data_IF_326603055714
#
_entry.id   IF_326603055714
#
_cell.length_a   1.000
_cell.length_b   1.000
_cell.length_c   1.000
_cell.angle_alpha   90.00
_cell.angle_beta   90.00
_cell.angle_gamma   90.00
#
_symmetry.space_group_name_H-M   'P 1'
#
loop_
_entity.id
_entity.type
_entity.pdbx_description
1 polymer ?
#
# COMPACT_ATOMS: atom_id res chain seq x y z
N UNK A 1 -27.11 -3.58 -1.32
CA UNK A 1 -26.28 -4.05 -1.78
C UNK A 1 -25.34 -4.36 -0.39
N UNK A 2 -23.85 -5.42 -0.49
CA UNK A 2 -23.63 -5.29 1.10
C UNK A 2 -22.41 -4.78 1.24
N UNK A 3 -21.82 -3.54 2.63
CA UNK A 3 -20.77 -3.02 2.66
C UNK A 3 -19.66 -3.60 2.28
N UNK A 4 -18.41 -3.27 1.97
CA UNK A 4 -17.11 -3.97 1.63
C UNK A 4 -16.65 -4.38 2.35
N UNK A 5 -16.49 -3.45 3.59
CA UNK A 5 -15.67 -4.51 5.12
C UNK A 5 -16.55 -5.06 5.31
N UNK A 6 -17.38 -5.49 5.68
CA UNK A 6 -18.40 -6.79 6.10
C UNK A 6 -18.14 -7.64 5.24
N UNK A 7 -18.32 -7.51 3.89
CA UNK A 7 -18.08 -8.37 3.59
C UNK A 7 -16.42 -9.28 3.30
N UNK A 8 -15.51 -8.42 3.37
CA UNK A 8 -13.94 -8.49 3.44
C UNK A 8 -13.75 -9.51 4.71
N UNK A 9 -14.30 -8.83 5.62
CA UNK A 9 -14.25 -9.57 6.95
C UNK A 9 -14.76 -11.14 7.22
N UNK A 10 -16.47 -10.76 7.01
CA UNK A 10 -16.84 -12.50 7.02
C UNK A 10 -16.27 -13.46 5.71
N UNK A 11 -15.76 -13.09 4.33
CA UNK A 11 -15.24 -13.99 3.39
C UNK A 11 -13.89 -14.67 4.11
N UNK A 12 -13.17 -13.39 4.97
CA UNK A 12 -11.90 -13.81 5.14
C UNK A 12 -12.00 -15.09 6.70
N UNK A 13 -13.09 -14.82 7.06
CA UNK A 13 -13.50 -15.36 8.69
C UNK A 13 -13.71 -16.79 8.38
N UNK A 14 -14.43 -17.04 7.52
CA UNK A 14 -15.26 -18.22 6.75
C UNK A 14 -14.54 -18.89 5.08
N UNK A 15 -12.88 -18.52 5.05
CA UNK A 15 -11.75 -18.82 4.17
C UNK A 15 -12.80 -18.77 2.93
N UNK A 16 -13.62 -18.56 2.08
CA UNK A 16 -14.19 -18.31 1.02
C UNK A 16 -13.23 -18.24 -0.10
N UNK A 17 -13.12 -19.44 -1.05
CA UNK A 17 -12.31 -19.52 -2.26
C UNK A 17 -13.11 -18.37 -3.17
N UNK A 18 -12.24 -17.83 -3.81
CA UNK A 18 -12.81 -17.43 -5.57
C UNK A 18 -13.61 -15.91 -4.79
N UNK A 19 -13.44 -15.93 -3.70
CA UNK A 19 -14.43 -14.32 -3.13
C UNK A 19 -13.38 -12.67 -3.49
N UNK A 20 -13.84 -12.10 -3.19
CA UNK A 20 -13.31 -10.78 -3.46
C UNK A 20 -12.27 -10.52 -2.52
N UNK A 21 -12.22 -10.86 -0.96
CA UNK A 21 -11.10 -10.92 -0.32
C UNK A 21 -9.75 -11.48 -0.99
N UNK A 22 -10.25 -12.77 -1.25
CA UNK A 22 -9.11 -13.47 -2.08
C UNK A 22 -8.42 -12.69 -3.68
N UNK A 23 -9.21 -12.17 -4.15
CA UNK A 23 -9.06 -11.34 -5.30
C UNK A 23 -7.96 -10.22 -4.87
N UNK A 24 -8.62 -9.37 -3.49
CA UNK A 24 -8.07 -7.91 -3.02
C UNK A 24 -6.45 -8.55 -2.71
N UNK A 25 -6.68 -10.02 -2.12
CA UNK A 25 -5.39 -10.00 -1.44
C UNK A 25 -3.96 -10.59 -2.72
N UNK A 26 -4.26 -11.17 -3.46
CA UNK A 26 -3.55 -11.46 -4.47
C UNK A 26 -3.30 -10.62 -5.45
N UNK A 27 -4.16 -9.78 -6.32
CA UNK A 27 -4.43 -8.88 -7.38
C UNK A 27 -2.70 -7.15 -6.30
N UNK A 28 -3.36 -6.45 -5.04
CA UNK A 28 -2.77 -6.17 -3.90
C UNK A 28 -1.22 -6.18 -4.06
N UNK A 29 -0.81 -7.77 -3.26
CA UNK A 29 0.49 -8.35 -3.70
C UNK A 29 1.23 -7.85 -4.74
N UNK A 30 0.34 -8.83 -5.48
CA UNK A 30 1.10 -8.94 -6.93
C UNK A 30 1.51 -7.21 -7.61
N UNK A 31 0.21 -6.31 -7.28
CA UNK A 31 1.05 -5.14 -8.08
C UNK A 31 1.86 -4.42 -7.29
N UNK A 32 2.03 -4.47 -5.64
CA UNK A 32 2.16 -3.90 -4.89
C UNK A 32 3.56 -4.33 -5.21
N UNK A 33 4.08 -5.31 -5.21
CA UNK A 33 5.47 -6.09 -5.27
C UNK A 33 6.03 -6.45 -6.37
N UNK A 34 5.37 -6.41 -7.78
CA UNK A 34 5.70 -6.21 -8.81
C UNK A 34 6.55 -4.57 -9.46
N UNK A 35 5.79 -3.68 -8.76
CA UNK A 35 6.27 -2.16 -8.66
C UNK A 35 7.50 -2.30 -8.37
N UNK A 36 7.61 -2.88 -7.25
CA UNK A 36 9.19 -3.12 -6.64
C UNK A 36 10.29 -4.19 -6.89
N UNK A 37 10.04 -4.36 -8.20
CA UNK A 37 10.51 -5.33 -8.84
C UNK A 37 10.54 -7.12 -8.46
N UNK A 38 9.56 -7.54 -7.69
CA UNK A 38 9.38 -8.68 -7.80
C UNK A 38 9.18 -9.62 -9.14
N UNK A 39 9.90 -10.63 -9.27
CA UNK A 39 9.30 -11.69 -10.27
C UNK A 39 8.48 -12.66 -10.49
N UNK A 40 7.44 -12.66 -9.39
CA UNK A 40 6.60 -13.95 -9.32
C UNK A 40 5.37 -13.28 -9.99
N UNK A 41 4.61 -13.82 -10.59
CA UNK A 41 3.93 -13.89 -11.80
C UNK A 41 2.58 -13.85 -10.98
N UNK A 42 1.70 -13.36 -11.53
CA UNK A 42 -0.04 -13.28 -10.67
C UNK A 42 -0.65 -14.74 -10.59
N UNK A 43 -0.29 -15.61 -11.27
CA UNK A 43 -0.19 -17.02 -10.92
C UNK A 43 0.48 -17.83 -9.80
N UNK A 44 1.84 -17.02 -9.91
CA UNK A 44 2.50 -17.56 -8.55
C UNK A 44 2.23 -16.63 -7.30
N UNK A 45 1.71 -16.02 -7.19
CA UNK A 45 1.36 -14.62 -5.80
C UNK A 45 0.08 -15.61 -5.61
N UNK A 46 -1.23 -15.90 -6.30
CA UNK A 46 -2.02 -16.81 -6.56
C UNK A 46 -2.20 -18.11 -5.44
N UNK A 47 -1.05 -19.06 -5.60
CA UNK A 47 -0.81 -20.25 -5.51
C UNK A 47 -0.24 -19.91 -4.28
N UNK A 48 0.57 -19.53 -3.73
CA UNK A 48 1.37 -18.69 -2.38
C UNK A 48 -0.09 -18.20 -1.46
N UNK A 49 -1.04 -17.23 -2.11
CA UNK A 49 -2.59 -17.43 -1.00
C UNK A 49 -2.97 -18.45 -1.00
N UNK A 50 -3.33 -19.73 -2.08
CA UNK A 50 -4.90 -20.39 -1.96
C UNK A 50 -4.26 -21.48 -1.67
N UNK A 51 -3.10 -21.84 -1.59
CA UNK A 51 -2.63 -23.59 -1.99
C UNK A 51 -0.82 -23.51 -1.18
N UNK A 52 -0.51 -22.56 -0.30
CA UNK A 52 1.08 -22.45 -0.07
C UNK A 52 1.90 -22.92 -0.64
N UNK A 53 1.83 -23.00 -2.43
CA UNK A 53 2.90 -23.47 -3.02
C UNK A 53 3.56 -22.65 -3.32
N UNK A 54 4.33 -23.18 -4.68
CA UNK A 54 5.07 -22.00 -5.31
C UNK A 54 5.52 -22.49 -6.29
N UNK A 55 5.70 -22.92 -7.49
CA UNK A 55 6.51 -23.61 -8.38
C UNK A 55 6.83 -22.70 -9.71
N UNK A 56 8.49 -23.14 -10.17
CA UNK A 56 8.68 -22.26 -10.96
C UNK A 56 10.34 -22.46 -10.44
N UNK A 57 11.17 -22.24 -11.25
CA UNK A 57 12.82 -22.40 -11.11
C UNK A 57 13.24 -20.95 -10.56
N UNK A 58 14.20 -20.78 -9.93
CA UNK A 58 15.09 -19.78 -9.51
C UNK A 58 14.07 -18.85 -9.32
N UNK A 59 13.15 -19.25 -8.28
CA UNK A 59 12.88 -17.70 -7.86
C UNK A 59 12.97 -17.78 -6.17
N UNK A 60 13.14 -15.97 -6.47
CA UNK A 60 13.73 -15.79 -5.16
C UNK A 60 12.95 -15.69 -4.06
N UNK A 61 13.84 -15.83 -2.55
CA UNK A 61 13.26 -16.66 -1.41
C UNK A 61 13.00 -15.30 -0.82
N UNK A 62 13.18 -13.82 -0.82
CA UNK A 62 12.43 -13.23 -0.49
C UNK A 62 10.92 -12.44 -1.57
N UNK A 63 11.15 -12.66 -2.48
CA UNK A 63 9.83 -12.25 -3.41
C UNK A 63 8.52 -13.26 -2.30
N UNK A 64 8.93 -14.66 -2.06
CA UNK A 64 8.20 -15.43 -1.71
C UNK A 64 7.64 -14.55 -0.43
N UNK A 65 8.63 -14.26 0.45
CA UNK A 65 8.38 -14.14 1.82
C UNK A 65 7.66 -11.87 2.15
N UNK A 66 8.39 -11.69 1.56
CA UNK A 66 7.23 -10.47 1.05
C UNK A 66 5.69 -10.78 0.59
N UNK A 67 5.64 -11.75 -0.32
CA UNK A 67 4.36 -11.61 -0.99
C UNK A 67 3.47 -11.94 0.20
N UNK A 68 4.26 -13.17 1.09
CA UNK A 68 3.24 -13.35 2.44
C UNK A 68 3.26 -12.36 3.41
N UNK A 69 4.03 -12.04 3.59
CA UNK A 69 4.13 -10.75 4.71
C UNK A 69 2.97 -9.65 3.93
N UNK A 70 3.10 -9.14 2.20
CA UNK A 70 2.05 -8.30 2.24
C UNK A 70 0.33 -8.76 2.66
N UNK A 71 0.52 -10.00 2.49
CA UNK A 71 -1.09 -10.53 2.99
C UNK A 71 -1.21 -10.53 4.20
N UNK A 72 -0.46 -10.24 5.17
CA UNK A 72 -0.60 -10.56 6.71
C UNK A 72 -0.48 -8.88 6.74
N UNK A 73 0.28 -7.75 6.55
CA UNK A 73 -0.38 -6.62 6.40
C UNK A 73 -1.64 -5.82 5.97
N UNK A 74 -2.57 -6.71 4.68
CA UNK A 74 -3.78 -6.49 4.54
C UNK A 74 -4.58 -7.22 5.53
N UNK A 75 -4.44 -8.19 5.81
CA UNK A 75 -5.34 -8.78 7.06
C UNK A 75 -4.99 -7.93 8.17
N UNK A 76 -3.91 -7.61 8.69
CA UNK A 76 -3.52 -6.47 10.14
C UNK A 76 -4.78 -4.91 9.74
N UNK A 77 -4.16 -4.77 8.39
CA UNK A 77 -5.46 -3.47 7.96
C UNK A 77 -6.53 -3.89 8.13
N UNK A 78 -7.34 -4.90 7.79
CA UNK A 78 -8.56 -5.25 7.99
C UNK A 78 -9.28 -5.97 9.46
N UNK A 79 -8.14 -5.75 10.34
CA UNK A 79 -8.41 -6.12 11.72
C UNK A 79 -8.18 -4.63 12.03
N UNK A 80 -8.09 -3.24 11.99
CA UNK A 80 -7.39 -2.15 12.16
C UNK A 80 -7.89 -0.69 11.05
N UNK A 81 -8.74 -1.19 10.45
CA UNK A 81 -8.64 -0.09 9.68
C UNK A 81 -9.32 1.63 9.95
N UNK A 82 -10.42 0.81 11.00
CA UNK A 82 -11.20 2.40 11.76
C UNK A 82 -10.02 2.82 12.61
N UNK A 83 -8.98 2.55 12.95
CA UNK A 83 -7.62 3.57 13.85
C UNK A 83 -7.00 4.62 13.41
N UNK A 84 -6.55 5.34 14.30
CA UNK A 84 -5.91 6.67 14.26
C UNK A 84 -4.38 6.33 13.48
N UNK A 85 -4.24 7.05 12.10
CA UNK A 85 -3.16 6.58 12.07
C UNK A 85 -1.28 7.78 12.24
N UNK A 86 -1.10 6.35 13.19
CA UNK A 86 0.10 6.68 13.90
C UNK A 86 1.70 6.82 13.39
N UNK A 87 2.32 6.95 13.94
CA UNK A 87 4.05 6.93 13.73
C UNK A 87 4.04 5.01 14.16
N UNK A 88 3.68 4.86 14.89
CA UNK A 88 4.20 3.53 15.83
C UNK A 88 2.96 2.33 14.70
N UNK A 89 1.94 3.08 14.14
CA UNK A 89 1.04 1.76 13.11
C UNK A 89 1.90 2.02 11.68
N UNK A 90 2.37 3.21 11.36
CA UNK A 90 3.42 3.02 10.23
C UNK A 90 4.61 1.97 10.10
N UNK A 91 5.13 2.03 11.36
CA UNK A 91 6.22 1.01 11.68
C UNK A 91 5.78 -0.46 12.02
N UNK A 92 4.88 -0.63 12.40
CA UNK A 92 4.02 -1.93 12.71
C UNK A 92 3.87 -2.38 11.14
N UNK A 93 3.11 -1.90 10.33
CA UNK A 93 3.23 -2.40 8.90
C UNK A 93 4.65 -2.64 8.14
N UNK A 94 5.30 -1.80 8.51
CA UNK A 94 6.52 -1.67 7.91
C UNK A 94 7.31 -2.99 9.10
N UNK A 95 7.41 -3.38 9.58
CA UNK A 95 7.83 -4.56 10.29
C UNK A 95 6.94 -5.60 10.00
N UNK A 96 5.78 -5.57 9.88
CA UNK A 96 5.25 -6.94 9.04
C UNK A 96 5.58 -7.58 7.82
N UNK A 97 5.61 -5.98 7.20
CA UNK A 97 5.94 -6.07 5.55
C UNK A 97 7.48 -7.14 4.97
N UNK A 98 8.61 -6.57 6.33
CA UNK A 98 10.11 -6.57 6.53
C UNK A 98 10.27 -7.87 7.00
N UNK A 99 9.41 -8.22 7.46
CA UNK A 99 9.67 -9.48 8.41
C UNK A 99 10.14 -10.91 7.75
N UNK A 100 11.27 -11.58 8.11
CA UNK A 100 11.90 -12.20 7.94
C UNK A 100 12.73 -12.55 6.62
N UNK A 101 13.04 -11.14 5.59
CA UNK A 101 13.96 -10.59 4.34
C UNK A 101 14.87 -10.80 4.95
N UNK A 102 15.92 -10.99 3.50
CA UNK A 102 17.22 -11.83 4.04
C UNK A 102 17.64 -9.78 4.40
N UNK A 103 17.24 -8.86 4.34
CA UNK A 103 17.54 -8.01 4.51
C UNK A 103 17.33 -7.61 5.97
N UNK A 104 16.47 -8.16 6.72
CA UNK A 104 15.90 -8.04 8.32
C UNK A 104 17.49 -8.30 8.65
N UNK A 105 18.48 -9.70 8.62
CA UNK A 105 19.51 -8.98 8.93
C UNK A 105 20.62 -8.66 9.14
N UNK A 106 20.34 -7.10 8.42
CA UNK A 106 21.36 -6.52 7.81
C UNK A 106 21.14 -5.04 9.09
N UNK A 107 22.75 -4.46 9.22
CA UNK A 107 22.30 -3.78 9.82
C UNK A 107 21.90 -2.20 9.86
N UNK A 108 21.98 -2.17 8.39
CA UNK A 108 21.72 -1.06 7.57
C UNK A 108 20.00 -1.28 7.42
N UNK A 109 18.96 -1.83 7.65
CA UNK A 109 17.50 -1.94 7.22
C UNK A 109 17.13 -2.60 8.51
N UNK A 110 16.87 -1.72 9.33
CA UNK A 110 16.56 -1.78 10.79
C UNK A 110 14.71 -1.70 10.42
N UNK A 111 14.38 -3.12 10.87
CA UNK A 111 13.20 -3.47 10.62
C UNK A 111 12.37 -2.77 11.77
N UNK A 112 11.70 -1.66 11.29
CA UNK A 112 10.10 -1.33 11.98
C UNK A 112 10.83 -0.29 12.31
N UNK A 113 12.46 0.47 12.05
CA UNK A 113 12.70 1.77 12.22
C UNK A 113 13.35 2.73 11.18
N UNK A 114 13.28 3.60 11.41
CA UNK A 114 13.83 5.12 10.40
C UNK A 114 15.13 4.72 10.18
N UNK A 115 15.43 5.02 9.16
CA UNK A 115 16.53 4.77 7.86
C UNK A 115 17.19 5.64 8.92
N UNK A 116 19.03 5.37 9.00
CA UNK A 116 20.34 5.67 9.66
C UNK A 116 21.03 6.46 8.44
N UNK A 117 20.58 6.43 7.13
CA UNK A 117 21.83 6.67 6.25
C UNK A 117 20.70 7.37 5.47
N UNK A 118 21.41 8.67 4.57
CA UNK A 118 20.87 9.14 3.44
C UNK A 118 19.86 8.45 2.53
N UNK A 119 18.91 8.74 1.58
CA UNK A 119 18.94 8.14 0.57
C UNK A 119 17.87 8.89 -0.59
N UNK A 120 18.45 9.33 -1.94
CA UNK A 120 17.67 9.26 -2.82
C UNK A 120 16.71 8.60 -3.68
N UNK A 121 15.74 9.16 -4.21
CA UNK A 121 14.71 7.94 -4.73
C UNK A 121 14.38 8.88 -6.27
N UNK A 122 14.62 8.56 -7.60
CA UNK A 122 14.38 8.82 -8.54
C UNK A 122 14.91 10.34 -9.01
N UNK A 123 16.22 10.33 -8.50
CA UNK A 123 17.19 11.79 -8.40
C UNK A 123 16.55 13.34 -7.24
N UNK A 124 15.57 12.68 -6.39
CA UNK A 124 15.03 13.49 -5.43
C UNK A 124 15.95 12.95 -3.94
N UNK A 125 16.17 13.53 -3.71
CA UNK A 125 16.40 13.82 -2.04
C UNK A 125 15.40 13.90 -1.36
N UNK A 126 15.56 12.79 -0.16
CA UNK A 126 14.25 12.38 1.21
C UNK A 126 15.19 13.40 1.85
N UNK A 127 14.19 13.22 3.21
CA UNK A 127 14.57 13.58 4.41
C UNK A 127 15.69 12.96 4.85
N UNK A 128 17.04 13.83 5.30
CA UNK A 128 17.77 13.08 6.45
C UNK A 128 17.18 12.73 7.49
N UNK A 129 18.29 11.52 7.91
CA UNK A 129 18.01 10.35 8.75
C UNK A 129 17.64 11.31 10.28
N UNK A 130 18.42 12.23 10.92
CA UNK A 130 18.07 13.80 11.71
C UNK A 130 16.57 13.86 11.91
N UNK A 131 16.20 13.86 10.58
CA UNK A 131 14.83 14.72 10.72
C UNK A 131 13.56 14.04 10.22
N UNK A 132 13.50 12.51 9.64
CA UNK A 132 12.68 11.99 9.45
C UNK A 132 11.80 11.46 10.56
N UNK A 133 12.12 11.66 11.90
CA UNK A 133 10.67 11.33 12.85
C UNK A 133 10.13 12.76 13.09
N UNK A 134 10.82 14.10 13.10
CA UNK A 134 10.24 15.13 12.88
C UNK A 134 9.06 15.62 11.82
N UNK A 135 9.88 15.43 10.53
CA UNK A 135 8.77 15.30 9.24
C UNK A 135 7.63 14.30 9.43
N UNK A 136 8.00 13.58 9.83
CA UNK A 136 7.20 12.13 10.25
C UNK A 136 5.57 12.78 11.08
N UNK A 137 6.23 12.97 12.12
CA UNK A 137 5.37 13.76 13.14
C UNK A 137 4.56 15.07 13.09
N UNK A 138 5.19 15.82 11.79
CA UNK A 138 4.54 17.02 11.25
C UNK A 138 3.63 16.45 10.19
N UNK A 139 4.01 15.67 9.48
CA UNK A 139 3.06 14.92 8.35
C UNK A 139 1.46 14.57 8.74
N UNK A 140 1.97 13.33 9.86
CA UNK A 140 0.46 12.73 10.57
C UNK A 140 -0.02 13.66 11.70
N UNK A 141 0.50 14.20 12.37
CA UNK A 141 -0.57 15.48 12.64
C UNK A 141 -0.76 16.09 11.88
N UNK A 142 -0.85 16.71 10.66
CA UNK A 142 -1.35 17.53 9.41
C UNK A 142 -2.41 16.75 8.77
N UNK A 143 -2.45 15.05 8.80
CA UNK A 143 -3.71 14.47 8.51
C UNK A 143 -4.48 13.66 9.19
N UNK A 144 -4.18 13.79 10.63
CA UNK A 144 -5.13 13.55 11.19
C UNK A 144 -6.50 14.19 11.97
N UNK A 145 -6.23 16.07 11.55
CA UNK A 145 -6.50 16.59 12.47
C UNK A 145 -7.99 17.07 11.44
N UNK A 146 -8.27 16.71 10.42
CA UNK A 146 -9.56 16.27 9.64
C UNK A 146 -10.11 15.23 8.95
N UNK A 147 -11.24 15.05 8.60
CA UNK A 147 -12.02 13.83 7.63
C UNK A 147 -10.72 14.21 6.29
N UNK A 148 -10.53 13.19 5.51
CA UNK A 148 -9.75 13.38 4.81
C UNK A 148 -10.83 12.77 3.67
N UNK A 149 -10.61 13.36 2.70
CA UNK A 149 -11.16 13.20 0.96
C UNK A 149 -10.30 12.48 0.25
N UNK A 150 -10.05 11.84 -0.91
CA UNK A 150 -9.15 11.22 -1.86
C UNK A 150 -8.21 12.36 -1.96
N UNK A 151 -7.87 13.45 -2.43
CA UNK A 151 -6.58 14.20 -2.17
C UNK A 151 -5.97 14.71 -0.86
N UNK A 152 -6.87 14.26 -0.21
CA UNK A 152 -5.70 14.21 1.47
C UNK A 152 -4.82 12.50 1.19
N UNK A 153 -5.62 11.49 0.80
CA UNK A 153 -5.06 10.73 1.61
C UNK A 153 -3.96 10.52 0.41
N UNK A 154 -4.03 11.10 -0.97
CA UNK A 154 -3.05 10.98 -2.05
C UNK A 154 -1.63 11.94 -1.61
N UNK A 155 -1.85 12.98 -1.16
CA UNK A 155 -1.32 14.04 -0.95
C UNK A 155 -0.14 13.37 0.93
N UNK A 156 -0.96 13.27 1.43
CA UNK A 156 -0.51 12.09 2.86
C UNK A 156 1.09 11.20 2.09
N UNK A 157 0.17 10.48 1.07
CA UNK A 157 1.23 9.44 0.25
C UNK A 157 2.54 9.84 -0.37
N UNK A 158 2.21 11.23 -1.14
CA UNK A 158 3.58 11.64 -2.12
C UNK A 158 4.30 12.29 -1.05
N UNK A 159 3.55 12.80 0.24
CA UNK A 159 4.40 13.68 1.33
C UNK A 159 5.16 12.33 1.85
N UNK A 160 4.30 11.22 2.22
CA UNK A 160 5.08 9.77 2.96
C UNK A 160 6.87 9.59 2.08
N UNK A 161 6.21 9.61 0.64
CA UNK A 161 7.38 9.01 0.14
C UNK A 161 8.29 9.96 -0.17
N UNK A 162 7.94 11.31 -0.56
CA UNK A 162 8.92 12.03 0.03
C UNK A 162 10.28 12.21 1.12
N UNK A 163 9.55 12.18 1.96
CA UNK A 163 10.13 12.04 3.43
C UNK A 163 11.11 10.35 3.01
N UNK A 164 10.47 9.49 2.73
CA UNK A 164 10.96 8.31 2.38
C UNK A 164 11.85 7.47 4.00
N UNK A 165 10.87 7.49 4.81
CA UNK A 165 11.47 7.27 6.10
C UNK A 165 12.43 5.77 6.40
N UNK A 166 12.14 5.10 5.76
CA UNK A 166 12.32 3.29 5.92
C UNK A 166 14.09 3.33 4.98
N UNK A 167 14.60 2.70 5.27
CA UNK A 167 15.87 2.17 4.46
C UNK A 167 14.87 1.43 2.74
N UNK A 168 14.34 0.52 2.81
CA UNK A 168 13.58 -0.07 1.80
C UNK A 168 11.63 -0.32 2.42
N UNK A 169 11.17 -0.41 0.94
CA UNK A 169 9.39 -0.74 1.19
C UNK A 169 8.74 0.23 1.57
N UNK A 170 8.93 1.41 1.40
CA UNK A 170 8.39 2.80 1.47
C UNK A 170 7.39 2.22 0.72
N UNK A 171 7.77 2.54 -0.73
CA UNK A 171 6.56 2.79 -1.83
C UNK A 171 5.31 1.30 -1.58
N UNK A 172 5.59 0.44 -0.92
CA UNK A 172 4.93 -1.07 -0.64
C UNK A 172 3.63 0.05 0.93
N UNK A 173 4.46 0.05 2.20
CA UNK A 173 3.99 0.69 3.05
C UNK A 173 3.18 1.83 2.53
N UNK A 174 3.17 2.68 1.68
CA UNK A 174 2.99 3.86 1.33
C UNK A 174 1.37 3.53 0.98
N UNK A 175 1.48 2.73 -0.02
CA UNK A 175 0.04 1.84 -0.98
C UNK A 175 -1.12 1.35 0.34
N UNK A 176 -0.17 0.57 1.17
CA UNK A 176 -0.91 -0.17 2.10
C UNK A 176 -1.67 1.02 2.55
N UNK A 177 -1.15 2.03 3.23
CA UNK A 177 -1.42 3.12 4.10
C UNK A 177 -2.54 3.85 3.26
N UNK A 178 -2.73 4.08 1.64
CA UNK A 178 -3.65 4.65 1.25
C UNK A 178 -4.99 3.53 1.01
N UNK A 179 -4.78 2.39 1.01
CA UNK A 179 -5.61 1.47 1.15
C UNK A 179 -6.33 1.41 2.36
N UNK A 180 -5.82 1.40 3.30
CA UNK A 180 -6.49 1.50 4.50
C UNK A 180 -6.95 2.70 4.91
N UNK A 181 -6.99 3.93 4.41
CA UNK A 181 -7.21 5.51 5.11
C UNK A 181 -8.38 5.48 3.70
N UNK A 182 -8.62 5.02 2.31
CA UNK A 182 -9.44 4.96 1.69
C UNK A 182 -10.86 3.95 2.37
N UNK A 183 -10.36 2.86 3.45
CA UNK A 183 -11.58 2.08 3.96
C UNK A 183 -12.39 2.91 5.42
N UNK A 184 -10.99 3.61 6.00
CA UNK A 184 -11.43 4.53 6.91
C UNK A 184 -12.29 5.64 6.46
N UNK A 185 -12.26 6.29 5.82
CA UNK A 185 -13.03 7.68 5.32
C UNK A 185 -13.81 6.57 4.44
N UNK A 186 -13.97 5.81 3.82
CA UNK A 186 -15.56 5.07 3.20
C UNK A 186 -15.24 5.91 1.66
N UNK A 187 -13.98 6.00 1.41
CA UNK A 187 -14.00 6.17 -0.09
C UNK A 187 -13.57 4.91 -0.43
N UNK A 188 -13.92 4.56 -1.71
CA UNK A 188 -13.76 3.87 -2.88
C UNK A 188 -12.15 3.34 -3.10
N UNK A 189 -11.63 2.60 -2.38
CA UNK A 189 -10.55 1.74 -2.56
C UNK A 189 -9.81 1.67 -3.82
N UNK A 190 -8.74 1.84 -4.30
CA UNK A 190 -7.99 0.86 -5.32
C UNK A 190 -6.46 0.35 -5.19
N UNK A 191 -5.97 -0.13 -6.12
CA UNK A 191 -4.78 -0.78 -6.32
C UNK A 191 -3.68 -0.52 -7.04
N UNK A 192 -2.58 0.54 -7.18
CA UNK A 192 -1.51 0.52 -7.46
C UNK A 192 -1.01 -0.60 -8.98
N UNK A 193 -1.82 -0.49 -10.21
CA UNK A 193 -1.24 -1.40 -11.24
C UNK A 193 -0.23 -1.58 -11.77
N UNK A 194 0.38 -2.58 -11.68
CA UNK A 194 1.93 -2.50 -12.07
C UNK A 194 1.99 -1.94 -13.61
N UNK A 195 1.00 -2.24 -14.13
CA UNK A 195 0.69 -1.61 -15.82
C UNK A 195 0.87 0.39 -16.01
N UNK A 196 0.40 0.66 -14.84
CA UNK A 196 0.25 2.04 -14.93
C UNK A 196 1.62 2.61 -14.27
N UNK A 197 2.68 2.40 -13.53
CA UNK A 197 3.54 2.19 -12.97
C UNK A 197 4.31 3.36 -13.46
N UNK A 198 4.26 3.48 -14.71
CA UNK A 198 5.24 4.63 -14.84
C UNK A 198 4.40 6.26 -15.12
N UNK A 199 2.83 5.94 -15.00
CA UNK A 199 1.72 7.07 -15.12
C UNK A 199 2.21 7.29 -13.60
N UNK A 200 1.73 6.92 -12.67
CA UNK A 200 1.86 6.45 -11.04
C UNK A 200 3.66 7.51 -11.03
N UNK A 201 4.55 6.84 -11.05
CA UNK A 201 6.04 7.37 -10.55
C UNK A 201 6.13 8.77 -11.67
N UNK A 202 5.52 9.10 -12.82
CA UNK A 202 6.29 10.48 -13.33
C UNK A 202 4.82 11.74 -12.52
N UNK A 203 3.24 11.20 -12.01
CA UNK A 203 2.71 12.12 -11.41
C UNK A 203 3.30 12.14 -9.88
N UNK A 204 3.85 11.30 -9.05
CA UNK A 204 4.63 11.53 -8.06
C UNK A 204 5.62 12.57 -7.98
N UNK A 205 6.70 11.88 -9.12
CA UNK A 205 7.60 13.33 -9.28
C UNK A 205 7.30 14.43 -10.00
N UNK A 206 5.89 14.88 -10.57
CA UNK A 206 5.55 15.97 -10.89
C UNK A 206 5.06 16.79 -9.74
N UNK A 207 4.16 16.16 -9.23
CA UNK A 207 3.61 16.59 -7.62
C UNK A 207 4.71 17.53 -6.16
N UNK A 208 5.49 16.23 -6.73
CA UNK A 208 6.63 16.57 -5.10
C UNK A 208 7.60 17.82 -5.77
N UNK A 209 7.94 17.70 -7.27
CA UNK A 209 8.90 18.72 -7.79
C UNK A 209 8.04 20.04 -8.10
N UNK A 210 7.01 19.72 -8.93
CA UNK A 210 6.52 20.83 -9.09
C UNK A 210 4.94 21.26 -8.97
N UNK A 211 4.65 20.57 -7.86
CA UNK A 211 3.04 20.84 -7.57
C UNK A 211 1.88 20.23 -7.87
N UNK A 212 2.40 19.69 -9.00
CA UNK A 212 1.13 19.58 -10.30
C UNK A 212 0.85 17.83 -9.94
N UNK A 213 -0.44 18.75 -9.48
CA UNK A 213 -1.66 17.06 -9.56
C UNK A 213 -1.95 16.06 -9.56
N UNK A 214 -2.17 16.71 -11.10
CA UNK A 214 -3.23 16.39 -12.33
C UNK A 214 -3.14 15.26 -12.32
N UNK A 215 -1.94 14.39 -12.64
CA UNK A 215 -1.50 13.31 -13.50
C UNK A 215 -1.69 12.02 -12.05
N UNK A 216 -1.16 12.55 -11.50
CA UNK A 216 -1.41 11.57 -10.10
C UNK A 216 -2.78 11.17 -9.68
N UNK A 217 -3.99 12.27 -9.65
CA UNK A 217 -5.03 11.72 -9.50
C UNK A 217 -5.91 11.38 -10.49
N UNK A 218 -5.30 11.83 -11.73
CA UNK A 218 -5.89 11.08 -13.16
C UNK A 218 -5.83 9.27 -13.14
N UNK A 219 -4.80 9.04 -12.68
CA UNK A 219 -4.09 7.74 -12.53
C UNK A 219 -4.65 7.44 -11.45
N UNK A 220 -5.23 7.54 -10.25
CA UNK A 220 -5.74 6.88 -8.96
C UNK A 220 -7.30 7.25 -9.35
N UNK A 221 -7.75 7.68 -10.11
CA UNK A 221 -9.06 7.93 -10.67
C UNK A 221 -9.19 6.52 -11.66
N UNK A 222 -8.28 6.24 -12.37
CA UNK A 222 -8.86 5.23 -13.29
C UNK A 222 -8.68 3.77 -12.47
N UNK A 223 -7.61 3.93 -11.56
CA UNK A 223 -7.75 2.79 -10.57
C UNK A 223 -8.71 2.32 -9.79
N UNK A 224 -9.56 3.40 -9.38
CA UNK A 224 -10.79 3.49 -8.68
C UNK A 224 -11.70 2.84 -9.60
N UNK A 225 -11.81 3.55 -10.94
CA UNK A 225 -12.84 2.62 -11.66
C UNK A 225 -12.80 0.97 -12.48
N UNK A 226 -11.85 0.63 -12.05
CA UNK A 226 -11.07 -0.55 -12.04
C UNK A 226 -11.99 -1.47 -10.62
N UNK A 227 -11.46 -0.90 -9.56
CA UNK A 227 -11.95 -1.26 -8.27
C UNK A 227 -13.40 -1.26 -8.32
N UNK A 228 -13.87 -0.32 -8.96
CA UNK A 228 -15.72 -0.28 -9.24
C UNK A 228 -16.29 -1.26 -9.53
N UNK A 229 -15.63 -1.90 -11.07
CA UNK A 229 -15.85 -2.80 -11.68
C UNK A 229 -15.70 -4.34 -11.41
N UNK A 230 -14.82 -4.50 -10.49
CA UNK A 230 -14.49 -5.73 -9.60
C UNK A 230 -15.85 -5.70 -8.26
N UNK A 231 -16.00 -4.62 -7.45
CA UNK A 231 -17.46 -4.73 -6.81
C UNK A 231 -18.63 -4.73 -7.34
N UNK A 232 -18.77 -3.73 -8.51
CA UNK A 232 -19.97 -4.22 -9.19
C UNK A 232 -20.12 -5.63 -9.73
N UNK A 233 -19.16 -6.88 -9.64
CA UNK A 233 -19.01 -7.83 -10.26
C UNK A 233 -19.58 -8.90 -9.09
N UNK A 234 -19.12 -8.49 -8.02
CA UNK A 234 -19.28 -9.22 -6.66
C UNK A 234 -20.84 -8.63 -5.78
N UNK A 235 -21.11 -7.86 -6.43
CA UNK A 235 -22.65 -7.45 -5.64
C UNK A 235 -22.50 -6.73 -4.51
N UNK A 236 -21.16 -5.56 -4.31
CA UNK A 236 -21.01 -5.08 -3.39
C UNK A 236 -21.10 -3.59 -3.80
N UNK A 237 -22.01 -2.88 -2.25
CA UNK A 237 -22.17 -1.39 -2.53
C UNK A 237 -21.06 -0.70 -2.53
N UNK A 238 -21.11 0.25 -3.55
CA UNK A 238 -19.76 1.30 -4.16
C UNK A 238 -19.69 2.30 -3.21
N UNK A 239 -18.92 2.78 -2.41
CA UNK A 239 -18.37 3.81 -1.99
C UNK A 239 -18.39 4.94 -2.46
N UNK A 240 -18.44 6.26 -1.98
CA UNK A 240 -18.27 7.61 -2.40
C UNK A 240 -16.35 6.94 -2.61
N UNK A 241 -16.42 7.81 -4.07
CA UNK A 241 -14.94 8.32 -4.51
C UNK A 241 -14.20 9.35 -4.10
N UNK A 242 -14.64 10.16 -3.09
CA UNK A 242 -14.02 11.15 -1.96
C UNK A 242 -13.56 12.34 -2.76
N UNK A 243 -15.14 12.43 -3.32
CA UNK A 243 -14.93 14.28 -4.11
C UNK A 243 -15.17 15.61 -3.11
N UNK A 244 -14.78 16.09 -3.25
CA UNK A 244 -14.41 17.36 -2.35
C UNK A 244 -16.55 17.54 -2.30
N UNK A 245 -17.21 18.26 -1.19
CA UNK A 245 -18.56 18.24 -0.63
C UNK A 245 -18.37 20.37 -1.37
#
# INVERSE_FOLDING_TARGET
MRNLIDVLLDQRAHKIDGSIYNKLQVDFAFNSNRIEGSHLTHDQTRYIFETRSVNGDNIRVDDVIETVNHFRCLDHILDTYDEDLTEDYIKDLHRILKSGTVSSGSVEAVVGEYKKYANEVADIRTSLPEKVSSDMKDLIGSYEGHTNDLEGIVTFHVSFEKIHPFYDGNGRVGRLIMFKECLRNKILPFIVNDQDKLFYYMGLKEWQTEGKTRRLMETVRLMQDDMESVLRYFDIEIPSRGEEQ
#
